data_IF_394109397945
#
_entry.id   IF_394109397945
#
_cell.length_a   1.000
_cell.length_b   1.000
_cell.length_c   1.000
_cell.angle_alpha   90.00
_cell.angle_beta   90.00
_cell.angle_gamma   90.00
#
_symmetry.space_group_name_H-M   'P 1'
#
loop_
_entity.id
_entity.type
_entity.pdbx_description
1 polymer ?
#
# COMPACT_ATOMS: atom_id res chain seq x y z
N UNK A 1 -18.39 -12.06 -1.67
CA UNK A 1 -17.28 -11.89 -0.88
C UNK A 1 -17.21 -10.53 0.08
N UNK A 2 -17.35 -10.73 1.40
CA UNK A 2 -17.72 -9.68 2.62
C UNK A 2 -16.96 -9.00 3.07
N UNK A 3 -16.78 -7.44 3.13
CA UNK A 3 -15.34 -6.38 3.34
C UNK A 3 -14.65 -7.11 4.43
N UNK A 4 -15.42 -7.57 5.48
CA UNK A 4 -14.86 -8.15 6.50
C UNK A 4 -13.42 -9.37 5.86
N UNK A 5 -13.90 -10.18 5.28
CA UNK A 5 -13.34 -11.38 4.80
C UNK A 5 -12.02 -10.67 4.11
N UNK A 6 -11.96 -9.91 2.89
CA UNK A 6 -11.70 -9.00 2.61
C UNK A 6 -10.34 -8.54 3.12
N UNK A 7 -10.78 -7.60 4.01
CA UNK A 7 -9.90 -7.07 5.11
C UNK A 7 -9.16 -8.23 5.82
N UNK A 8 -9.67 -9.32 6.21
CA UNK A 8 -8.83 -10.35 6.87
C UNK A 8 -8.21 -10.73 6.34
N UNK A 9 -8.14 -11.43 5.21
CA UNK A 9 -7.39 -12.08 4.31
C UNK A 9 -6.05 -11.19 3.77
N UNK A 10 -6.69 -10.21 4.08
CA UNK A 10 -5.42 -9.08 3.40
C UNK A 10 -4.28 -8.64 4.84
N UNK A 11 -4.90 -8.50 5.43
CA UNK A 11 -3.79 -8.74 6.86
C UNK A 11 -3.27 -10.12 6.93
N UNK A 12 -3.69 -11.06 6.98
CA UNK A 12 -3.02 -12.38 6.93
C UNK A 12 -1.72 -12.49 6.23
N UNK A 13 -1.95 -11.97 4.37
CA UNK A 13 -1.08 -11.63 3.54
C UNK A 13 0.10 -10.34 3.88
N UNK A 14 -0.81 -9.34 4.74
CA UNK A 14 0.35 -7.97 5.22
C UNK A 14 1.34 -8.96 5.98
N UNK A 15 0.73 -9.56 6.90
CA UNK A 15 1.42 -10.41 8.08
C UNK A 15 2.81 -11.12 7.80
N UNK A 16 1.98 -12.00 6.74
CA UNK A 16 3.22 -13.22 6.00
C UNK A 16 4.06 -12.15 4.78
N UNK A 17 3.62 -10.94 4.45
CA UNK A 17 4.67 -10.34 3.51
C UNK A 17 5.81 -9.49 4.47
N UNK A 18 5.41 -8.82 5.53
CA UNK A 18 5.83 -8.37 6.37
C UNK A 18 7.06 -9.46 7.00
N UNK A 19 6.80 -10.74 7.05
CA UNK A 19 7.84 -11.67 7.92
C UNK A 19 8.74 -12.17 6.53
N UNK A 20 8.50 -12.31 5.63
CA UNK A 20 9.29 -12.84 4.41
C UNK A 20 10.15 -11.49 4.50
N UNK A 21 9.41 -9.87 4.61
CA UNK A 21 10.50 -8.95 4.38
C UNK A 21 11.88 -9.30 5.59
N UNK A 22 11.05 -9.64 6.10
CA UNK A 22 12.07 -9.40 7.51
C UNK A 22 13.50 -10.30 7.50
N UNK A 23 12.89 -11.62 6.95
CA UNK A 23 13.60 -12.92 6.59
C UNK A 23 14.50 -12.00 5.42
N UNK A 24 14.60 -11.98 4.48
CA UNK A 24 15.05 -11.49 3.42
C UNK A 24 16.43 -10.65 3.68
N UNK A 25 15.64 -9.61 4.50
CA UNK A 25 16.95 -8.29 4.86
C UNK A 25 17.62 -8.60 6.12
N UNK A 26 17.64 -10.21 7.04
CA UNK A 26 18.64 -10.46 7.92
C UNK A 26 18.88 -11.46 7.19
N UNK A 27 19.02 -12.45 6.19
CA UNK A 27 19.32 -13.60 5.94
C UNK A 27 19.68 -13.37 4.07
N UNK A 28 19.58 -12.92 3.61
CA UNK A 28 20.10 -12.98 2.44
C UNK A 28 20.89 -11.76 1.68
N UNK A 29 22.49 -12.19 1.02
CA UNK A 29 22.72 -11.23 0.72
C UNK A 29 22.43 -9.94 -0.40
N UNK A 30 22.42 -8.86 -0.75
CA UNK A 30 22.09 -8.02 -1.71
C UNK A 30 22.64 -8.13 -2.86
N UNK A 31 21.89 -9.03 -3.50
CA UNK A 31 21.83 -9.15 -5.07
C UNK A 31 20.53 -8.88 -6.03
N UNK A 32 21.26 -8.57 -7.11
CA UNK A 32 20.17 -8.36 -7.97
C UNK A 32 18.57 -9.16 -8.17
N UNK A 33 18.63 -9.99 -7.71
CA UNK A 33 17.56 -11.03 -7.47
C UNK A 33 17.15 -10.80 -6.45
N UNK A 34 17.57 -10.46 -5.09
CA UNK A 34 17.16 -10.52 -3.93
C UNK A 34 16.76 -9.29 -3.58
N UNK A 35 17.32 -8.17 -4.17
CA UNK A 35 16.31 -7.16 -4.53
C UNK A 35 15.31 -6.50 -4.94
N UNK A 36 14.93 -7.76 -5.94
CA UNK A 36 14.03 -7.84 -7.43
C UNK A 36 12.78 -7.75 -6.33
N UNK A 37 12.95 -9.81 -5.62
CA UNK A 37 12.28 -10.01 -4.51
C UNK A 37 11.94 -9.21 -3.21
N UNK A 38 12.49 -8.32 -3.31
CA UNK A 38 12.16 -7.63 -1.70
C UNK A 38 11.38 -6.63 -1.99
N UNK A 39 11.29 -5.97 -3.76
CA UNK A 39 10.78 -4.53 -3.64
C UNK A 39 9.14 -5.47 -4.40
N UNK A 40 9.27 -6.44 -5.20
CA UNK A 40 7.89 -7.54 -4.91
C UNK A 40 7.00 -7.41 -3.68
N UNK A 41 8.17 -8.34 -2.68
CA UNK A 41 7.61 -8.62 -1.25
C UNK A 41 6.94 -7.14 -0.70
N UNK A 42 7.76 -5.60 -1.13
CA UNK A 42 7.13 -4.80 -0.88
C UNK A 42 5.97 -4.33 -1.22
N UNK A 43 5.27 -4.63 -2.84
CA UNK A 43 4.72 -4.18 -3.01
C UNK A 43 3.28 -4.81 -2.83
N UNK A 44 3.65 -6.58 -2.34
CA UNK A 44 2.10 -6.99 -1.92
C UNK A 44 2.11 -6.96 -0.44
N UNK A 45 2.74 -6.81 0.28
CA UNK A 45 3.13 -6.20 1.50
C UNK A 45 2.22 -5.13 2.02
N UNK A 46 3.15 -3.51 1.36
CA UNK A 46 2.06 -2.52 1.46
C UNK A 46 0.47 -2.33 0.78
N UNK A 47 0.54 -3.27 -0.38
CA UNK A 47 -0.62 -2.93 -0.78
C UNK A 47 -1.79 -3.93 -0.14
N UNK A 48 -1.21 -4.81 0.79
CA UNK A 48 -2.21 -5.82 1.55
C UNK A 48 -2.94 -5.06 2.75
N UNK A 49 -1.10 -4.52 3.18
CA UNK A 49 -1.55 -3.89 4.87
C UNK A 49 -2.58 -2.41 3.93
N UNK A 50 -2.70 -1.62 2.89
CA UNK A 50 -3.34 -0.23 2.75
C UNK A 50 -5.01 -1.25 2.73
N UNK A 51 -5.13 -2.18 2.14
CA UNK A 51 -7.07 -2.51 2.54
C UNK A 51 -7.56 -2.07 3.85
N UNK A 52 -7.26 -2.78 4.80
CA UNK A 52 -7.81 -2.66 6.02
C UNK A 52 -7.68 -1.12 6.57
N UNK A 53 -6.70 -0.44 6.44
CA UNK A 53 -6.49 0.96 6.52
C UNK A 53 -7.86 1.91 5.71
N UNK A 54 -7.74 1.24 4.24
CA UNK A 54 -8.83 2.03 3.73
C UNK A 54 -10.14 1.57 3.88
N UNK A 55 -10.48 0.54 3.93
CA UNK A 55 -11.83 0.12 4.72
C UNK A 55 -12.04 0.85 6.27
N UNK A 56 -11.37 1.22 7.10
CA UNK A 56 -11.51 1.45 8.29
C UNK A 56 -11.55 3.27 7.97
N UNK A 57 -10.99 3.67 7.03
CA UNK A 57 -10.99 5.03 6.87
C UNK A 57 -12.55 5.27 6.15
N UNK A 58 -12.72 4.57 4.94
CA UNK A 58 -13.82 4.90 4.39
C UNK A 58 -15.15 3.99 5.18
N UNK A 59 -15.40 3.82 6.16
CA UNK A 59 -16.36 3.01 6.85
C UNK A 59 -16.46 4.53 8.14
N UNK A 60 -15.44 5.23 8.46
CA UNK A 60 -15.64 6.45 9.18
C UNK A 60 -15.58 7.32 8.57
N UNK A 61 -15.41 8.01 7.12
CA UNK A 61 -15.35 8.98 6.36
C UNK A 61 -16.19 9.26 5.34
N UNK A 62 -16.71 8.17 4.58
CA UNK A 62 -17.35 7.58 3.14
C UNK A 62 -18.79 7.92 3.51
N UNK A 63 -20.09 8.17 2.19
CA UNK A 63 -21.16 7.65 2.43
C UNK A 63 -21.75 6.31 3.04
N UNK A 64 -22.60 5.92 3.51
CA UNK A 64 -22.99 4.77 4.28
C UNK A 64 -22.67 3.60 3.02
N UNK A 65 -23.17 3.59 1.57
CA UNK A 65 -23.46 3.09 0.45
C UNK A 65 -21.80 3.14 -0.30
N UNK A 66 -20.84 3.41 0.18
CA UNK A 66 -19.65 3.43 -0.96
C UNK A 66 -18.75 2.12 -1.47
N UNK A 67 -19.33 1.36 -0.55
CA UNK A 67 -18.42 0.03 -0.95
C UNK A 67 -19.78 -0.78 -2.12
N UNK A 68 -21.29 -0.69 -1.91
CA UNK A 68 -21.88 -0.94 -2.96
C UNK A 68 -21.73 0.23 -4.37
N UNK A 69 -21.13 1.22 -4.37
CA UNK A 69 -21.21 2.02 -5.48
C UNK A 69 -19.60 1.64 -6.00
N UNK A 70 -18.95 1.67 -5.29
CA UNK A 70 -17.49 1.30 -6.06
C UNK A 70 -17.04 0.03 -5.23
N UNK A 71 -16.82 -0.97 -5.08
CA UNK A 71 -16.55 -2.31 -4.76
C UNK A 71 -15.08 -2.54 -5.02
N UNK A 72 -14.37 -1.67 -5.94
CA UNK A 72 -12.95 -1.48 -6.62
C UNK A 72 -11.88 -0.58 -5.83
N UNK A 73 -12.45 0.39 -5.53
CA UNK A 73 -12.10 1.62 -4.35
C UNK A 73 -10.94 1.12 -3.83
N UNK A 74 -10.91 -0.52 -3.09
CA UNK A 74 -9.92 -0.67 -2.34
C UNK A 74 -9.32 -1.22 -2.97
N UNK A 75 -8.91 -2.17 -4.10
CA UNK A 75 -8.04 -2.64 -4.80
C UNK A 75 -7.13 -1.22 -5.42
N UNK A 76 -8.01 -0.22 -6.48
CA UNK A 76 -7.18 0.99 -6.74
C UNK A 76 -6.25 1.38 -4.93
N UNK A 77 -6.59 1.56 -3.98
CA UNK A 77 -5.81 2.53 -3.04
C UNK A 77 -4.70 1.39 -2.85
N UNK A 78 -5.04 0.01 -2.68
CA UNK A 78 -4.09 -1.03 -2.34
C UNK A 78 -3.10 -0.95 -3.60
N UNK A 79 -3.79 -1.20 -4.80
CA UNK A 79 -2.61 -1.02 -5.60
C UNK A 79 -1.83 0.22 -5.77
N UNK A 80 -2.13 1.31 -5.66
CA UNK A 80 -1.71 2.56 -5.71
C UNK A 80 -0.31 2.89 -4.43
N UNK A 81 -0.69 2.28 -2.96
CA UNK A 81 -0.20 2.74 -2.32
C UNK A 81 1.26 1.48 -2.01
N UNK A 82 0.99 0.36 -2.49
CA UNK A 82 2.47 -0.63 -2.73
C UNK A 82 2.76 -0.13 -3.80
N UNK A 83 2.70 0.86 -5.40
CA UNK A 83 3.67 0.89 -5.78
C UNK A 83 4.19 2.29 -5.69
N UNK A 84 3.63 3.12 -5.01
CA UNK A 84 4.32 4.36 -4.33
C UNK A 84 5.50 3.93 -3.07
N UNK A 85 4.92 2.81 -2.19
CA UNK A 85 6.11 2.44 -1.32
C UNK A 85 7.69 1.79 -2.43
N UNK A 86 7.19 0.97 -3.05
CA UNK A 86 8.04 0.25 -4.34
C UNK A 86 8.86 1.64 -4.86
N UNK A 87 8.49 2.76 -5.60
CA UNK A 87 9.01 4.18 -5.78
C UNK A 87 10.03 4.46 -5.04
N UNK A 88 9.40 4.69 -3.81
CA UNK A 88 10.37 5.82 -2.84
C UNK A 88 11.21 4.32 -2.01
N UNK A 89 10.99 3.37 -2.05
CA UNK A 89 12.08 2.61 -1.85
C UNK A 89 13.69 2.17 -2.95
N UNK A 90 12.69 2.00 -4.36
CA UNK A 90 14.02 2.09 -5.21
C UNK A 90 14.72 3.15 -5.39
N UNK A 91 14.00 4.46 -5.36
CA UNK A 91 14.21 5.75 -5.27
C UNK A 91 15.17 5.96 -4.11
N UNK A 92 14.96 5.82 -2.77
CA UNK A 92 16.02 5.18 -2.18
C UNK A 92 17.47 4.50 -2.29
N UNK A 93 17.04 3.18 -2.35
CA UNK A 93 18.49 2.58 -2.66
C UNK A 93 18.99 3.17 -4.79
N UNK A 94 18.64 4.01 -4.70
CA UNK A 94 19.31 4.67 -5.85
C UNK A 94 20.32 5.89 -4.94
N UNK A 95 20.17 5.97 -4.06
CA UNK A 95 20.39 7.84 -3.43
C UNK A 95 19.64 8.69 -3.91
N UNK A 96 19.01 8.51 -4.88
CA UNK A 96 18.52 9.41 -5.32
C UNK A 96 17.12 10.57 -4.63
N UNK A 97 16.95 9.75 -3.54
CA UNK A 97 15.78 10.41 -3.04
C UNK A 97 15.88 11.29 -1.44
N UNK A 98 16.25 12.07 -1.39
CA UNK A 98 15.84 13.27 -0.16
C UNK A 98 14.85 13.15 0.66
N UNK A 99 14.88 12.31 1.84
CA UNK A 99 13.41 12.30 2.50
C UNK A 99 12.14 13.64 2.64
N UNK A 100 12.51 14.72 2.33
CA UNK A 100 12.08 15.64 2.10
C UNK A 100 10.68 15.73 0.73
N UNK A 101 11.98 14.74 -0.57
CA UNK A 101 11.21 14.39 -1.49
C UNK A 101 9.73 13.56 -1.52
N UNK A 102 10.38 12.72 -0.28
CA UNK A 102 9.43 11.41 -0.34
C UNK A 102 8.34 11.68 0.71
N UNK A 103 8.53 12.71 1.51
CA UNK A 103 7.25 13.28 1.99
C UNK A 103 6.54 14.22 1.26
N UNK A 104 6.95 14.95 0.46
CA UNK A 104 6.51 15.70 -0.51
C UNK A 104 4.99 14.40 -1.72
N UNK A 105 5.82 13.54 -1.69
CA UNK A 105 5.53 12.41 -2.92
C UNK A 105 3.59 12.04 -1.93
N UNK A 106 4.21 11.61 -0.66
CA UNK A 106 3.27 11.27 -0.14
C UNK A 106 2.35 12.19 0.64
N UNK A 107 2.54 13.60 0.74
CA UNK A 107 1.37 14.72 0.89
C UNK A 107 0.79 15.00 -0.70
N UNK A 108 0.83 14.96 -1.58
CA UNK A 108 0.70 14.60 -3.21
C UNK A 108 -0.36 13.53 -2.84
N UNK A 109 0.34 12.54 -2.84
CA UNK A 109 -0.66 11.23 -2.83
C UNK A 109 -1.95 11.18 -1.81
N UNK A 110 -1.68 12.00 -0.80
CA UNK A 110 -2.84 11.65 0.21
C UNK A 110 -3.89 13.06 -0.09
N UNK A 111 -3.47 14.11 -0.77
CA UNK A 111 -4.25 14.96 -1.10
C UNK A 111 -4.76 14.82 -2.50
N UNK A 112 -4.60 14.12 -3.82
CA UNK A 112 -4.69 13.25 -4.22
C UNK A 112 -6.17 12.40 -4.21
N UNK A 113 -5.71 11.45 -3.08
CA UNK A 113 -6.75 10.43 -2.99
C UNK A 113 -7.75 11.22 -1.93
N UNK A 114 -7.86 12.53 -1.48
CA UNK A 114 -8.37 13.27 -0.20
C UNK A 114 -9.82 13.17 -1.07
N UNK A 115 -9.12 14.07 -2.62
CA UNK A 115 -10.00 15.12 -3.34
C UNK A 115 -10.90 13.31 -3.97
N UNK A 116 -10.59 12.20 -4.22
CA UNK A 116 -11.12 11.55 -4.98
C UNK A 116 -12.21 10.78 -3.76
N UNK A 117 -12.36 11.08 -2.40
CA UNK A 117 -13.42 10.93 -1.57
C UNK A 117 -13.91 12.12 -1.15
N UNK A 118 -13.75 13.24 -2.00
CA UNK A 118 -14.86 14.30 -1.61
C UNK A 118 -15.59 14.44 -2.87
N UNK A 119 -15.39 13.67 -3.89
CA UNK A 119 -15.49 14.29 -5.30
C UNK A 119 -16.66 12.76 -6.03
N UNK A 120 -16.97 12.25 -5.27
CA UNK A 120 -18.17 11.19 -5.74
C UNK A 120 -19.28 11.61 -6.00
N UNK A 121 -19.64 12.20 -6.60
CA UNK A 121 -20.69 13.20 -7.46
C UNK A 121 -21.51 11.91 -7.35
#
# INVERSE_FOLDING_TARGET
MTLRWKSFLATVIAVAGGSAIYVTITRLEPDTLTIGLLLALLLITVAAAAIPVSAAVNNRFARADWFSADPNRLWRHAGESGLLAVILAYLQLKHTLNWVAALLFLVAFVVVESFFITRVE
#
